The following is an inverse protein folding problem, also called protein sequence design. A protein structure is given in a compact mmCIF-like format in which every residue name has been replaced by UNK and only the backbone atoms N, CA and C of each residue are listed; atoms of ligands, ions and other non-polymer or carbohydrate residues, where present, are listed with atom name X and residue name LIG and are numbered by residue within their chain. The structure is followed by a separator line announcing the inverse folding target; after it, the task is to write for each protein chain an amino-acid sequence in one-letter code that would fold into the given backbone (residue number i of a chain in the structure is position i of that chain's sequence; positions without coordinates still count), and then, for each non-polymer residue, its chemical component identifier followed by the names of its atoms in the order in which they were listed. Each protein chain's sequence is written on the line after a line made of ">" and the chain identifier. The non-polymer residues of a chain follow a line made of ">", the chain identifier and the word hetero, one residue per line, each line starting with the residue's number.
data_IF_427350974537
#
_entry.id   IF_427350974537
#
_cell.length_a   1.000
_cell.length_b   1.000
_cell.length_c   1.000
_cell.angle_alpha   90.00
_cell.angle_beta   90.00
_cell.angle_gamma   90.00
#
_symmetry.space_group_name_H-M   'P 1'
#
loop_
_entity.id
_entity.type
_entity.pdbx_description
1 polymer ?
#
# COMPACT_ATOMS: atom_id res chain seq x y z
N UNK A 1 -9.64 25.58 4.49
CA UNK A 1 -9.22 23.86 3.90
C UNK A 1 -8.89 23.00 4.63
N UNK A 2 -9.11 22.22 5.65
CA UNK A 2 -8.95 21.11 6.08
C UNK A 2 -8.79 20.41 5.00
N UNK A 3 -7.45 19.64 5.02
CA UNK A 3 -7.11 18.04 4.28
C UNK A 3 -7.65 17.50 4.60
N UNK A 4 -8.72 16.88 3.96
CA UNK A 4 -9.41 15.33 4.50
C UNK A 4 -8.74 14.08 4.37
N UNK A 5 -7.35 14.36 5.52
CA UNK A 5 -6.53 12.97 5.66
C UNK A 5 -7.06 11.70 5.56
N UNK A 6 -8.04 11.37 6.01
CA UNK A 6 -9.13 10.28 6.17
C UNK A 6 -9.61 9.76 4.45
N UNK A 7 -9.70 10.75 3.82
CA UNK A 7 -9.95 10.32 2.61
C UNK A 7 -8.85 9.58 1.73
N UNK A 8 -8.04 10.15 1.85
CA UNK A 8 -6.51 10.31 1.52
C UNK A 8 -6.26 8.63 1.81
N UNK A 9 -6.08 8.33 3.41
CA UNK A 9 -5.52 6.87 3.83
C UNK A 9 -6.88 6.44 3.40
N UNK A 10 -7.87 6.20 3.23
CA UNK A 10 -8.97 5.41 3.02
C UNK A 10 -8.36 4.97 1.46
N UNK A 11 -8.62 5.96 0.74
CA UNK A 11 -8.28 5.58 -0.99
C UNK A 11 -6.86 4.36 -0.85
N UNK A 12 -5.85 4.64 -0.50
CA UNK A 12 -4.66 3.94 -0.72
C UNK A 12 -4.90 2.56 0.25
N UNK A 13 -5.35 2.40 1.43
CA UNK A 13 -6.11 1.29 2.25
C UNK A 13 -6.70 0.55 1.20
N UNK A 14 -7.34 1.41 0.20
CA UNK A 14 -8.69 0.26 -0.59
C UNK A 14 -7.96 -0.06 -1.79
N UNK A 15 -6.45 0.24 -2.22
CA UNK A 15 -5.55 0.25 -3.20
C UNK A 15 -4.69 -1.39 -2.56
N UNK A 16 -4.22 -1.10 -1.83
CA UNK A 16 -3.66 -2.28 -1.03
C UNK A 16 -4.00 -2.83 -0.96
N UNK A 17 -5.29 -3.07 -0.19
CA UNK A 17 -6.13 -4.39 0.00
C UNK A 17 -6.37 -4.93 -1.42
N UNK A 18 -6.49 -4.57 -2.78
CA UNK A 18 -6.87 -5.05 -3.58
C UNK A 18 -5.66 -5.79 -4.11
N UNK A 19 -4.43 -5.36 -3.99
CA UNK A 19 -3.27 -5.88 -4.73
C UNK A 19 -3.11 -6.94 -4.01
N UNK A 20 -3.15 -6.91 -2.75
CA UNK A 20 -3.02 -8.24 -1.47
C UNK A 20 -4.06 -9.25 -2.12
N UNK A 21 -5.08 -8.95 -2.69
CA UNK A 21 -6.53 -9.63 -3.12
C UNK A 21 -5.42 -10.82 -4.17
N UNK A 22 -4.99 -9.88 -5.16
CA UNK A 22 -4.30 -10.12 -6.35
C UNK A 22 -3.17 -10.72 -6.19
N UNK A 23 -2.07 -11.09 -5.45
CA UNK A 23 -1.27 -11.65 -4.54
C UNK A 23 -1.77 -12.86 -3.80
N UNK A 24 -2.82 -12.92 -2.96
CA UNK A 24 -3.31 -14.28 -2.80
C UNK A 24 -3.90 -15.33 -3.68
N UNK A 25 -4.47 -14.60 -4.87
CA UNK A 25 -5.24 -15.46 -5.87
C UNK A 25 -4.12 -15.91 -7.19
N UNK A 26 -3.41 -15.18 -7.26
CA UNK A 26 -1.74 -15.70 -8.06
C UNK A 26 -1.34 -16.70 -6.82
N UNK A 27 -1.02 -16.47 -5.68
CA UNK A 27 -0.35 -17.39 -5.15
C UNK A 27 -0.87 -18.79 -5.01
N UNK A 28 -2.52 -18.92 -4.68
CA UNK A 28 -3.21 -20.09 -4.73
C UNK A 28 -3.22 -20.86 -5.80
N UNK A 29 -3.14 -19.93 -7.23
CA UNK A 29 -3.33 -21.06 -8.38
C UNK A 29 -1.70 -21.16 -8.92
N UNK A 30 -0.63 -20.53 -8.14
CA UNK A 30 0.39 -20.52 -8.66
C UNK A 30 1.05 -21.75 -8.87
N UNK A 31 1.86 -22.18 -10.16
CA UNK A 31 2.06 -23.50 -10.33
C UNK A 31 4.03 -22.97 -10.55
N UNK A 32 4.72 -23.24 -9.65
CA UNK A 32 5.70 -23.01 -9.14
C UNK A 32 6.76 -23.03 -9.99
N UNK A 33 6.39 -25.04 -11.25
CA UNK A 33 7.55 -24.99 -12.25
C UNK A 33 7.25 -23.89 -13.30
N UNK A 34 6.01 -23.11 -13.40
CA UNK A 34 5.57 -22.29 -14.57
C UNK A 34 6.95 -21.18 -14.19
N UNK A 35 7.69 -20.87 -14.79
CA UNK A 35 8.83 -19.89 -14.66
C UNK A 35 7.93 -18.05 -15.11
N UNK A 36 6.51 -17.89 -15.95
CA UNK A 36 6.22 -16.64 -16.04
C UNK A 36 5.03 -16.39 -14.89
N UNK A 37 4.35 -17.63 -14.61
CA UNK A 37 3.63 -17.56 -12.98
C UNK A 37 4.25 -16.82 -11.70
N UNK A 38 5.61 -17.56 -11.93
CA UNK A 38 6.59 -16.79 -10.64
C UNK A 38 6.76 -15.39 -10.82
N UNK A 39 7.37 -15.28 -11.87
CA UNK A 39 7.52 -13.90 -12.65
C UNK A 39 6.70 -12.67 -12.19
N UNK A 40 5.24 -13.65 -12.86
CA UNK A 40 3.94 -12.48 -12.93
C UNK A 40 3.76 -12.32 -11.00
N UNK A 41 3.88 -13.17 -9.91
CA UNK A 41 3.60 -13.03 -8.42
C UNK A 41 5.04 -12.06 -8.21
N UNK A 42 5.91 -12.49 -8.47
CA UNK A 42 7.17 -11.40 -8.01
C UNK A 42 7.22 -10.13 -8.22
N UNK A 43 6.29 -9.84 -9.75
CA UNK A 43 6.31 -8.55 -9.79
C UNK A 43 5.23 -7.86 -9.38
N UNK A 44 3.75 -8.48 -8.96
CA UNK A 44 3.16 -7.87 -7.95
C UNK A 44 3.62 -7.98 -6.64
N UNK A 45 4.14 -8.40 -6.12
CA UNK A 45 4.91 -8.46 -5.01
C UNK A 45 6.01 -7.06 -5.06
N UNK A 46 6.59 -6.78 -5.72
CA UNK A 46 7.39 -5.78 -6.02
C UNK A 46 6.73 -4.45 -5.95
N UNK A 47 5.63 -4.53 -6.64
CA UNK A 47 4.59 -3.58 -6.67
C UNK A 47 3.59 -3.02 -5.09
N UNK A 48 3.37 -4.41 -4.65
CA UNK A 48 2.75 -4.42 -2.95
C UNK A 48 3.64 -3.73 -2.17
N UNK A 49 4.77 -3.85 -2.50
CA UNK A 49 6.01 -3.40 -1.26
C UNK A 49 6.43 -1.77 -1.33
N UNK A 50 6.07 -1.25 -2.53
CA UNK A 50 6.14 0.05 -3.16
C UNK A 50 4.87 0.36 -2.32
N UNK A 51 3.96 -0.22 -2.79
CA UNK A 51 2.69 0.77 -2.19
C UNK A 51 2.63 1.20 -0.62
N UNK A 52 3.10 -0.19 -0.19
CA UNK A 52 3.21 -0.07 0.84
C UNK A 52 3.92 0.75 1.93
N UNK A 53 5.21 0.90 1.55
CA UNK A 53 5.88 1.95 1.74
C UNK A 53 5.68 3.30 1.54
N UNK A 54 5.51 3.20 0.28
CA UNK A 54 4.53 4.59 0.05
C UNK A 54 3.33 5.12 1.25
N UNK A 55 2.50 4.05 1.84
CA UNK A 55 1.79 4.16 2.34
C UNK A 55 2.11 4.94 3.79
N UNK A 56 3.33 4.20 4.47
CA UNK A 56 3.77 4.11 5.20
C UNK A 56 4.63 5.95 5.64
N UNK A 57 4.86 6.26 4.41
CA UNK A 57 5.33 7.10 4.06
C UNK A 57 4.68 8.65 4.57
N UNK A 58 3.30 8.08 3.77
CA UNK A 58 2.31 9.14 3.65
C UNK A 58 1.86 9.57 5.16
N UNK A 59 1.69 8.55 5.77
CA UNK A 59 0.91 8.19 7.25
C UNK A 59 2.45 8.85 8.03
N UNK A 60 3.55 8.89 8.15
CA UNK A 60 4.23 9.25 8.39
C UNK A 60 4.49 11.02 8.93
N UNK A 61 4.39 11.43 7.36
CA UNK A 61 4.38 13.03 7.10
C UNK A 61 2.91 13.43 7.28
N UNK A 62 1.76 12.84 7.45
CA UNK A 62 0.69 13.37 8.46
C UNK A 62 0.48 13.43 9.74
N UNK A 63 1.47 12.46 10.32
CA UNK A 63 1.70 12.40 11.92
C UNK A 63 2.74 13.70 12.07
N UNK A 64 3.32 14.21 11.83
CA UNK A 64 4.53 15.27 11.54
C UNK A 64 3.44 16.15 11.26
N UNK A 65 2.62 16.27 10.67
CA UNK A 65 2.10 17.73 10.30
C UNK A 65 1.07 17.91 11.29
N UNK A 66 0.40 16.73 12.23
CA UNK A 66 -0.42 17.14 13.29
C UNK A 66 0.23 17.25 14.24
N UNK A 67 1.55 16.21 14.76
CA UNK A 67 2.51 17.06 15.77
C UNK A 67 2.92 18.52 15.75
N UNK A 68 3.47 19.12 14.83
CA UNK A 68 3.41 20.15 14.45
C UNK A 68 2.04 21.06 14.91
N UNK A 69 1.11 21.14 14.43
CA UNK A 69 0.01 21.51 14.99
C UNK A 69 -0.55 21.46 16.21
N UNK A 70 -0.08 21.06 17.38
CA UNK A 70 -0.74 20.60 18.08
C UNK A 70 0.63 20.76 18.96
N UNK A 71 2.04 21.35 18.93
CA UNK A 71 2.80 22.45 19.47
C UNK A 71 2.64 23.70 19.15
N UNK A 72 1.63 23.93 18.17
CA UNK A 72 1.51 25.57 17.94
C UNK A 72 0.02 25.84 18.33
N UNK A 73 -0.49 25.13 19.24
CA UNK A 73 -1.93 25.43 19.67
C UNK A 73 -1.12 25.40 21.10
#
# INVERSE_FOLDING_TARGET
>A
MAVNIDSAVSGIATQVDKEEQIIDDLSKNLDPSNTADVMKLQMEYSKYSMEEETVAALVSAIKKMIDNITQRM
#
